data_IF_899920977137
#
_entry.id   IF_899920977137
#
_cell.length_a   1.000
_cell.length_b   1.000
_cell.length_c   1.000
_cell.angle_alpha   90.00
_cell.angle_beta   90.00
_cell.angle_gamma   90.00
#
_symmetry.space_group_name_H-M   'P 1'
#
loop_
_entity.id
_entity.type
_entity.pdbx_description
1 polymer ?
#
# COMPACT_ATOMS: atom_id res chain seq x y z
N UNK A 1 -11.06 13.14 -2.82
CA UNK A 1 -9.56 12.46 -2.66
C UNK A 1 -9.94 10.86 -2.20
N UNK A 2 -10.57 10.37 -1.90
CA UNK A 2 -10.39 9.25 -1.96
C UNK A 2 -10.96 7.89 -3.32
N UNK A 3 -11.41 8.94 -4.01
CA UNK A 3 -11.92 8.65 -5.70
C UNK A 3 -11.10 8.61 -6.22
N UNK A 4 -10.03 9.75 -6.33
CA UNK A 4 -8.37 9.62 -6.96
C UNK A 4 -7.61 8.16 -6.24
N UNK A 5 -7.20 8.03 -5.16
CA UNK A 5 -6.75 7.14 -5.03
C UNK A 5 -7.50 5.29 -5.39
N UNK A 6 -9.06 5.42 -5.19
CA UNK A 6 -9.09 4.31 -5.99
C UNK A 6 -9.31 4.20 -7.13
N UNK A 7 -9.36 5.01 -8.20
CA UNK A 7 -9.14 5.01 -9.75
C UNK A 7 -7.87 4.87 -10.30
N UNK A 8 -7.00 4.95 -9.15
CA UNK A 8 -5.24 4.83 -9.69
C UNK A 8 -4.74 4.10 -9.25
N UNK A 9 -5.34 3.56 -7.99
CA UNK A 9 -5.01 1.85 -7.41
C UNK A 9 -5.56 1.18 -8.21
N UNK A 10 -7.01 1.66 -8.87
CA UNK A 10 -7.90 0.13 -9.38
C UNK A 10 -6.77 -0.50 -10.66
N UNK A 11 -6.61 0.48 -11.64
CA UNK A 11 -5.60 -1.03 -12.87
C UNK A 11 -4.45 -1.10 -12.05
N UNK A 12 -3.76 -0.81 -11.21
CA UNK A 12 -2.73 -1.77 -10.04
C UNK A 12 -3.31 -2.65 -9.70
N UNK A 13 -4.36 -3.09 -8.82
CA UNK A 13 -5.02 -4.00 -8.51
C UNK A 13 -5.56 -4.88 -9.30
N UNK A 14 -5.91 -4.59 -10.62
CA UNK A 14 -6.17 -5.60 -11.80
C UNK A 14 -5.34 -6.32 -11.97
N UNK A 15 -3.83 -5.27 -12.84
CA UNK A 15 -2.70 -5.95 -12.97
C UNK A 15 -1.82 -7.18 -11.94
N UNK A 16 -1.68 -6.24 -10.40
CA UNK A 16 -1.70 -7.10 -9.39
C UNK A 16 -2.06 -9.03 -9.49
N UNK A 17 -3.27 -8.24 -9.17
CA UNK A 17 -4.08 -9.54 -8.80
C UNK A 17 -4.15 -10.72 -10.09
N UNK A 18 -4.10 -10.58 -11.56
CA UNK A 18 -3.68 -11.09 -12.49
C UNK A 18 -2.51 -11.75 -12.50
N UNK A 19 -1.74 -10.60 -12.33
CA UNK A 19 -0.21 -11.48 -12.35
C UNK A 19 0.27 -11.98 -11.22
N UNK A 20 -0.64 -11.87 -9.85
CA UNK A 20 -0.56 -12.73 -8.85
C UNK A 20 -1.36 -13.87 -9.03
N UNK A 21 -2.19 -14.03 -9.48
CA UNK A 21 -3.30 -15.53 -9.49
C UNK A 21 -2.50 -16.43 -11.29
N UNK A 22 -1.87 -15.72 -11.90
CA UNK A 22 -1.30 -16.42 -13.15
C UNK A 22 -0.16 -16.99 -12.53
N UNK A 23 0.82 -15.93 -11.67
CA UNK A 23 2.35 -16.67 -11.08
C UNK A 23 2.02 -18.12 -10.59
N UNK A 24 0.73 -18.28 -9.62
CA UNK A 24 0.47 -19.57 -8.82
C UNK A 24 -0.26 -20.74 -9.57
N UNK A 25 -0.76 -20.15 -11.01
CA UNK A 25 -1.30 -20.94 -11.47
C UNK A 25 -2.74 -21.33 -11.17
N UNK A 26 -3.39 -20.27 -10.85
CA UNK A 26 -4.94 -20.25 -10.31
C UNK A 26 -5.51 -20.18 -11.10
N UNK A 27 -5.80 -20.88 -11.69
CA UNK A 27 -6.61 -20.60 -13.48
C UNK A 27 -8.23 -21.05 -12.80
N UNK A 28 -9.17 -20.26 -12.70
CA UNK A 28 -10.47 -20.54 -12.61
C UNK A 28 -10.81 -21.43 -14.30
N UNK A 29 -10.09 -22.04 -14.69
CA UNK A 29 -10.69 -22.52 -16.15
C UNK A 29 -10.61 -21.56 -17.37
N UNK A 30 -9.84 -20.25 -16.30
CA UNK A 30 -9.44 -19.21 -17.46
C UNK A 30 -8.00 -19.24 -18.40
N UNK A 31 -7.98 -19.67 -19.49
CA UNK A 31 -6.29 -19.83 -20.29
C UNK A 31 -5.80 -18.18 -19.69
N UNK A 32 -6.07 -16.97 -19.85
CA UNK A 32 -5.42 -15.69 -19.53
C UNK A 32 -4.70 -15.91 -18.21
N UNK A 33 -5.46 -17.02 -17.43
CA UNK A 33 -4.81 -16.97 -15.72
C UNK A 33 -3.72 -18.18 -16.00
N UNK A 34 -3.56 -19.12 -16.87
CA UNK A 34 -2.61 -19.66 -16.94
C UNK A 34 -1.10 -19.37 -16.96
N UNK A 35 -0.31 -20.20 -15.84
CA UNK A 35 1.35 -19.83 -16.14
C UNK A 35 1.41 -19.48 -17.37
N UNK A 36 1.61 -20.40 -18.64
CA UNK A 36 1.85 -20.32 -19.67
C UNK A 36 1.64 -19.01 -20.60
N UNK A 37 0.44 -18.60 -20.75
CA UNK A 37 -0.20 -17.04 -21.18
C UNK A 37 0.58 -16.06 -20.15
N UNK A 38 0.64 -15.96 -18.77
CA UNK A 38 2.05 -14.96 -18.60
C UNK A 38 3.16 -15.00 -19.17
N UNK A 39 3.78 -16.58 -18.96
CA UNK A 39 5.52 -16.57 -19.66
C UNK A 39 5.21 -15.71 -21.01
N UNK A 40 4.51 -16.23 -21.70
CA UNK A 40 4.54 -15.83 -23.58
C UNK A 40 3.97 -14.09 -23.36
N UNK A 41 3.64 -14.03 -22.30
CA UNK A 41 3.32 -12.13 -22.31
C UNK A 41 4.36 -11.57 -22.21
N UNK A 42 5.46 -11.95 -20.94
CA UNK A 42 6.32 -11.66 -20.42
C UNK A 42 7.55 -11.60 -21.68
N UNK A 43 7.63 -13.01 -22.29
CA UNK A 43 8.44 -12.99 -23.47
C UNK A 43 8.14 -12.31 -24.93
N UNK A 44 6.85 -11.94 -25.17
CA UNK A 44 6.74 -11.11 -25.78
C UNK A 44 7.02 -9.60 -25.62
N UNK A 45 6.50 -8.93 -24.29
CA UNK A 45 6.94 -7.85 -23.75
C UNK A 45 8.45 -7.24 -23.66
N UNK A 46 9.17 -8.54 -23.40
CA UNK A 46 10.69 -8.74 -23.23
C UNK A 46 11.49 -8.48 -24.80
N UNK A 47 10.58 -9.55 -26.01
CA UNK A 47 11.43 -9.11 -27.25
C UNK A 47 10.88 -7.62 -27.81
N UNK A 48 9.89 -6.64 -27.20
CA UNK A 48 9.52 -5.31 -27.83
C UNK A 48 10.28 -4.73 -26.98
N UNK A 49 10.90 -4.51 -26.01
CA UNK A 49 11.43 -3.51 -24.85
C UNK A 49 12.86 -4.05 -25.35
N UNK A 50 13.05 -5.18 -25.72
CA UNK A 50 14.92 -5.47 -25.51
C UNK A 50 15.53 -5.87 -23.92
N UNK A 51 14.44 -6.08 -23.28
CA UNK A 51 14.71 -6.59 -22.41
C UNK A 51 14.41 -8.42 -21.52
N UNK A 52 15.21 -8.42 -20.51
CA UNK A 52 15.04 -10.09 -20.04
C UNK A 52 13.82 -10.08 -19.93
N UNK A 53 12.73 -11.15 -19.81
CA UNK A 53 11.12 -11.23 -19.38
C UNK A 53 11.47 -11.09 -17.57
N UNK A 54 12.46 -12.17 -17.63
CA UNK A 54 12.11 -11.75 -15.76
C UNK A 54 13.03 -10.77 -15.04
N UNK A 55 13.70 -10.01 -15.66
CA UNK A 55 13.87 -8.47 -15.22
C UNK A 55 12.57 -7.50 -15.23
N UNK A 56 11.48 -7.74 -15.95
CA UNK A 56 10.24 -6.71 -16.26
C UNK A 56 9.75 -6.73 -14.81
N UNK A 57 8.72 -7.71 -14.31
CA UNK A 57 8.19 -7.46 -13.26
C UNK A 57 8.70 -7.17 -11.86
N UNK A 58 10.45 -7.43 -11.45
CA UNK A 58 10.79 -6.88 -10.97
C UNK A 58 11.04 -5.06 -10.72
N UNK A 59 11.20 -4.69 -11.92
CA UNK A 59 11.15 -3.15 -12.09
C UNK A 59 9.63 -2.51 -12.37
N UNK A 60 9.16 -3.29 -12.65
CA UNK A 60 7.70 -2.70 -12.36
C UNK A 60 7.33 -2.88 -10.61
N UNK A 61 7.59 -3.68 -9.87
CA UNK A 61 7.24 -3.33 -8.82
C UNK A 61 7.95 -2.63 -8.04
N UNK A 62 9.31 -1.71 -8.92
CA UNK A 62 9.61 -0.78 -8.00
C UNK A 62 9.53 0.48 -8.47
N UNK A 63 9.03 0.18 -9.41
CA UNK A 63 7.87 1.60 -9.93
C UNK A 63 6.38 1.57 -9.50
N UNK A 64 5.88 1.28 -8.83
CA UNK A 64 4.48 0.61 -8.30
C UNK A 64 4.90 1.56 -6.76
N UNK A 65 5.65 0.64 -6.12
CA UNK A 65 6.60 1.25 -4.51
C UNK A 65 6.22 2.74 -5.04
N UNK A 66 7.56 3.34 -5.84
CA UNK A 66 7.72 4.67 -6.23
C UNK A 66 6.75 5.81 -6.28
N UNK A 67 5.41 5.33 -7.13
CA UNK A 67 4.61 5.64 -7.39
C UNK A 67 3.54 6.16 -6.07
N UNK A 68 3.11 4.49 -5.60
CA UNK A 68 2.48 4.69 -4.25
C UNK A 68 3.01 5.85 -2.89
N UNK A 69 4.42 6.01 -2.62
CA UNK A 69 5.20 6.90 -1.93
C UNK A 69 4.71 8.15 -2.70
N UNK A 70 5.01 8.72 -4.03
CA UNK A 70 4.70 9.99 -4.41
C UNK A 70 3.04 10.37 -4.23
N UNK A 71 2.40 9.48 -3.83
CA UNK A 71 0.95 9.94 -4.23
C UNK A 71 0.69 9.93 -2.53
N UNK A 72 1.13 8.79 -2.06
CA UNK A 72 1.26 9.06 -0.33
C UNK A 72 1.79 10.43 0.10
N UNK A 73 2.94 10.76 -0.35
CA UNK A 73 3.84 11.83 -0.35
C UNK A 73 2.76 13.35 -0.60
N UNK A 74 2.32 13.22 -1.87
CA UNK A 74 1.50 14.25 -2.03
C UNK A 74 0.25 14.84 -1.28
N UNK A 75 -0.26 13.57 -0.75
CA UNK A 75 -1.69 13.73 -0.10
C UNK A 75 -1.21 13.67 1.29
N UNK A 76 -0.15 13.49 2.33
CA UNK A 76 0.34 14.19 3.10
C UNK A 76 0.86 15.55 3.19
N UNK A 77 1.68 15.93 2.07
CA UNK A 77 1.79 17.36 2.19
C UNK A 77 0.58 18.20 2.19
N UNK A 78 -0.44 17.92 1.24
CA UNK A 78 -1.78 18.57 1.13
C UNK A 78 -2.79 18.65 2.15
N UNK A 79 -2.55 17.69 3.00
CA UNK A 79 -3.30 17.47 4.08
C UNK A 79 -2.03 17.38 5.69
N UNK A 80 -1.62 18.02 5.34
CA UNK A 80 -0.72 18.30 6.24
C UNK A 80 -1.04 19.09 7.70
N UNK A 81 -1.83 19.70 7.41
CA UNK A 81 -2.45 20.66 8.64
C UNK A 81 -3.71 20.07 9.38
N UNK A 82 -4.29 19.01 8.44
CA UNK A 82 -5.03 18.37 9.38
C UNK A 82 -4.46 16.37 10.01
N UNK A 83 -2.90 16.32 9.48
CA UNK A 83 -2.54 15.18 10.16
C UNK A 83 -1.67 15.45 11.46
N UNK A 84 -1.03 16.93 11.06
CA UNK A 84 -0.27 17.40 12.27
C UNK A 84 -1.54 17.52 12.89
N UNK A 85 -3.17 18.27 13.34
CA UNK A 85 -4.15 18.03 14.21
C UNK A 85 -4.15 16.78 14.69
N UNK A 86 -4.75 15.68 14.24
CA UNK A 86 -4.51 14.40 14.48
C UNK A 86 -3.40 13.90 15.04
N UNK A 87 -2.33 14.38 15.04
CA UNK A 87 -1.15 13.64 15.53
C UNK A 87 -0.72 14.82 17.01
N UNK A 88 -1.17 15.86 17.29
CA UNK A 88 -1.68 16.70 18.66
C UNK A 88 -2.43 15.90 19.37
N UNK A 89 -3.92 15.62 18.66
CA UNK A 89 -4.58 15.33 19.28
C UNK A 89 -4.29 13.64 20.12
N UNK A 90 -3.68 12.85 19.58
CA UNK A 90 -3.37 11.36 20.07
C UNK A 90 -1.82 11.81 21.19
N UNK A 91 -1.01 12.73 20.91
CA UNK A 91 0.01 13.29 22.03
C UNK A 91 -1.24 13.52 23.41
N UNK A 92 -1.89 14.44 23.10
CA UNK A 92 -2.56 15.15 24.26
C UNK A 92 -3.35 14.11 24.68
N UNK A 93 -4.14 13.27 24.13
CA UNK A 93 -4.64 11.79 25.05
C UNK A 93 -3.74 10.92 25.18
N UNK A 94 -2.75 10.57 24.81
CA UNK A 94 -1.68 10.07 25.46
C UNK A 94 -1.22 10.33 26.49
N UNK A 95 -0.99 11.62 26.79
CA UNK A 95 0.15 12.47 28.14
C UNK A 95 -2.00 12.46 29.29
N UNK A 96 -3.07 12.79 28.60
CA UNK A 96 -4.20 12.24 29.63
C UNK A 96 -4.03 11.09 30.23
N UNK A 97 -3.95 9.95 29.82
CA UNK A 97 -4.30 8.78 30.08
C UNK A 97 -2.99 8.12 30.68
N UNK A 98 -1.53 8.98 31.03
CA UNK A 98 -0.56 8.72 32.11
C UNK A 98 -0.58 9.70 32.92
N UNK A 99 -1.93 11.10 32.67
CA UNK A 99 -2.35 11.29 34.17
C UNK A 99 -3.67 10.95 35.29
N UNK A 100 -3.16 9.80 34.91
CA UNK A 100 -4.35 9.11 35.90
C UNK A 100 -4.36 9.45 37.45
N UNK A 101 -5.60 9.72 38.05
CA UNK A 101 -5.62 10.24 39.42
C UNK A 101 -4.76 10.23 40.50
N UNK A 102 -4.14 11.13 40.92
CA UNK A 102 -3.34 11.35 42.48
C UNK A 102 -4.68 10.69 43.30
N UNK A 103 -4.87 9.93 43.60
CA UNK A 103 -5.76 8.82 44.42
C UNK A 103 -5.12 10.01 45.49
N UNK A 104 -5.66 10.22 46.42
CA UNK A 104 -5.33 11.44 47.76
C UNK A 104 -4.65 10.03 48.29
N UNK A 105 -3.54 10.22 48.85
CA UNK A 105 -3.58 8.72 49.50
C UNK A 105 -3.89 10.14 51.16
N UNK A 106 -4.96 9.22 51.42
CA UNK A 106 -5.04 9.91 53.10
C UNK A 106 -4.31 8.99 54.08
N UNK A 107 -3.54 9.62 54.87
CA UNK A 107 -3.04 8.65 55.87
C UNK A 107 -3.73 7.86 56.72
N UNK A 108 -3.55 6.54 57.11
CA UNK A 108 -4.45 6.10 58.39
C UNK A 108 -4.46 7.13 59.68
N UNK A 109 -5.38 7.13 60.19
CA UNK A 109 -5.97 7.92 61.34
C UNK A 109 -5.40 6.92 62.38
N UNK A 110 -4.38 7.00 63.37
CA UNK A 110 -4.26 6.56 64.28
C UNK A 110 -5.49 6.54 65.61
#
# INVERSE_FOLDING_TARGET
MRYVFAIWAAPLVIFWGWFYLSYYDINFGYLMLSRQVHDFVFNVYGDILGLDPSSIPPLIMRACIFDTLIIGAIWAFRRRREIARWWRERREQSTSINAGPSVGQVPPAE
#
